data_IF_376703829487
#
_entry.id   IF_376703829487
#
_cell.length_a   1.000
_cell.length_b   1.000
_cell.length_c   1.000
_cell.angle_alpha   90.00
_cell.angle_beta   90.00
_cell.angle_gamma   90.00
#
_symmetry.space_group_name_H-M   'P 1'
#
loop_
_entity.id
_entity.type
_entity.pdbx_description
1 polymer ?
#
# COMPACT_ATOMS: atom_id res chain seq x y z
N UNK A 1 17.72 17.65 -2.42
CA UNK A 1 16.83 17.41 -3.42
C UNK A 1 16.33 18.35 -4.11
N UNK A 2 16.30 18.58 -5.16
CA UNK A 2 15.87 19.99 -5.87
C UNK A 2 14.11 19.56 -6.27
N UNK A 3 13.17 20.70 -5.91
CA UNK A 3 12.24 20.89 -6.66
C UNK A 3 11.54 19.88 -7.69
N UNK A 4 12.63 20.37 -8.76
CA UNK A 4 12.29 19.31 -9.85
C UNK A 4 12.79 17.62 -9.81
N UNK A 5 13.15 17.64 -8.97
CA UNK A 5 13.83 15.99 -9.09
C UNK A 5 12.05 15.43 -8.80
N UNK A 6 10.63 16.07 -7.34
CA UNK A 6 9.76 15.36 -7.31
C UNK A 6 9.09 15.67 -8.23
N UNK A 7 8.98 15.80 -8.82
CA UNK A 7 7.89 15.60 -10.33
C UNK A 7 7.62 14.45 -10.85
N UNK A 8 9.38 13.76 -10.81
CA UNK A 8 9.10 12.92 -11.92
C UNK A 8 9.50 11.19 -10.98
N UNK A 9 8.86 11.91 -9.31
CA UNK A 9 8.76 10.61 -8.87
C UNK A 9 7.70 9.77 -8.94
N UNK A 10 7.72 8.76 -9.26
CA UNK A 10 6.95 7.68 -9.73
C UNK A 10 6.67 6.37 -8.11
N UNK A 11 5.65 5.58 -8.25
CA UNK A 11 5.85 4.72 -7.31
C UNK A 11 6.91 4.36 -7.31
N UNK A 12 6.99 3.74 -8.95
CA UNK A 12 8.62 2.66 -9.65
C UNK A 12 10.22 3.07 -9.15
N UNK A 13 9.97 4.30 -9.64
CA UNK A 13 11.61 5.37 -9.34
C UNK A 13 11.81 5.76 -7.05
N UNK A 14 10.64 5.79 -6.14
CA UNK A 14 10.75 6.15 -5.37
C UNK A 14 11.60 5.08 -4.60
N UNK A 15 12.17 3.90 -4.82
CA UNK A 15 13.12 3.63 -4.54
C UNK A 15 14.56 3.42 -5.05
N UNK A 16 15.31 4.57 -4.47
CA UNK A 16 16.32 4.70 -5.29
C UNK A 16 17.93 4.47 -5.12
N UNK A 17 17.93 3.53 -3.94
CA UNK A 17 18.68 2.62 -3.67
C UNK A 17 18.41 1.21 -3.43
N UNK A 18 19.42 0.48 -3.69
CA UNK A 18 19.43 -1.31 -3.89
C UNK A 18 17.99 -1.68 -4.54
N UNK A 19 17.83 -1.25 -5.91
CA UNK A 19 16.98 -1.57 -7.05
C UNK A 19 16.93 -2.53 -7.26
N UNK A 20 18.30 -3.64 -7.32
CA UNK A 20 18.45 -4.78 -7.86
C UNK A 20 17.77 -5.69 -6.78
N UNK A 21 17.91 -5.08 -5.67
CA UNK A 21 16.65 -6.07 -4.74
C UNK A 21 15.90 -5.75 -4.17
N UNK A 22 15.26 -4.59 -3.81
CA UNK A 22 13.84 -4.10 -3.30
C UNK A 22 13.03 -3.67 -4.67
N UNK A 23 12.10 -4.07 -4.85
CA UNK A 23 11.33 -3.89 -6.00
C UNK A 23 9.83 -3.28 -4.99
N UNK A 24 8.71 -1.96 -5.34
CA UNK A 24 8.15 -1.65 -5.43
C UNK A 24 7.35 -1.10 -6.64
N UNK A 25 5.98 -1.68 -6.43
CA UNK A 25 5.11 -1.30 -7.72
C UNK A 25 3.62 -1.53 -7.03
N UNK A 26 2.58 -1.47 -8.01
CA UNK A 26 1.01 -1.79 -7.78
C UNK A 26 0.75 -3.00 -7.95
N UNK A 27 -0.04 -3.54 -7.57
CA UNK A 27 -0.10 -5.06 -7.02
C UNK A 27 -1.13 -5.46 -8.22
N UNK A 28 -0.39 -6.42 -9.16
CA UNK A 28 -1.48 -7.12 -10.05
C UNK A 28 -2.14 -8.46 -9.34
N UNK A 29 -3.20 -9.54 -10.07
CA UNK A 29 -3.93 -10.21 -9.85
C UNK A 29 -3.05 -11.33 -8.70
N UNK A 30 -1.78 -12.28 -9.28
CA UNK A 30 -0.64 -12.85 -8.61
C UNK A 30 0.06 -11.94 -7.24
N UNK A 31 -0.27 -11.04 -7.27
CA UNK A 31 0.12 -11.19 -5.77
C UNK A 31 -0.81 -10.85 -4.79
N UNK A 32 -1.68 -10.77 -5.05
CA UNK A 32 -3.06 -10.60 -4.34
C UNK A 32 -3.52 -12.17 -4.15
N UNK A 33 -3.22 -13.20 -5.22
CA UNK A 33 -3.97 -14.40 -5.08
C UNK A 33 -3.48 -14.86 -3.20
N UNK A 34 -2.54 -14.71 -2.83
CA UNK A 34 -2.46 -15.43 -1.60
C UNK A 34 -3.28 -14.76 -0.07
N UNK A 35 -3.97 -13.54 -0.97
CA UNK A 35 -4.99 -12.65 0.20
C UNK A 35 -6.20 -13.29 -0.14
N UNK A 36 -6.79 -13.89 -1.17
CA UNK A 36 -8.11 -14.09 -1.34
C UNK A 36 -8.46 -15.03 -0.49
N UNK A 37 -9.68 -14.44 0.24
CA UNK A 37 -10.04 -15.20 1.58
C UNK A 37 -11.48 -15.50 0.14
N UNK A 38 -12.13 -16.94 0.38
CA UNK A 38 -13.30 -17.69 -0.32
C UNK A 38 -13.85 -18.33 0.86
N UNK A 39 -15.34 -18.07 1.38
CA UNK A 39 -15.99 -18.66 2.17
C UNK A 39 -15.99 -18.09 3.77
N UNK A 40 -15.96 -18.93 4.69
CA UNK A 40 -16.09 -18.35 6.52
C UNK A 40 -14.97 -16.56 6.40
N UNK A 41 -15.55 -15.87 7.01
CA UNK A 41 -15.23 -14.45 6.57
C UNK A 41 -14.07 -14.16 8.02
N UNK A 42 -12.61 -13.74 7.69
CA UNK A 42 -12.22 -13.00 8.79
C UNK A 42 -12.59 -12.03 9.50
N UNK A 43 -13.24 -11.73 8.43
CA UNK A 43 -14.35 -10.50 9.09
C UNK A 43 -15.22 -10.42 10.20
N UNK A 44 -15.77 -11.38 10.34
CA UNK A 44 -16.98 -11.93 11.24
C UNK A 44 -16.28 -11.37 12.49
N UNK A 45 -17.05 -10.78 13.11
CA UNK A 45 -17.09 -10.64 14.61
C UNK A 45 -16.13 -9.09 14.78
N UNK A 46 -15.50 -8.93 13.74
CA UNK A 46 -14.64 -7.28 13.80
C UNK A 46 -15.18 -6.33 13.14
N UNK A 47 -14.84 -4.84 13.98
CA UNK A 47 -15.65 -3.69 13.46
C UNK A 47 -14.77 -2.88 12.58
N UNK A 48 -15.61 -2.65 11.87
CA UNK A 48 -14.67 -1.79 10.49
C UNK A 48 -14.28 -0.80 11.38
N UNK A 49 -13.00 -0.37 10.63
CA UNK A 49 -12.09 0.78 11.41
C UNK A 49 -12.62 1.67 10.42
N UNK A 50 -12.19 1.59 8.89
CA UNK A 50 -12.87 2.60 8.10
C UNK A 50 -13.88 2.48 6.92
N UNK A 51 -14.06 3.20 6.13
CA UNK A 51 -14.44 2.97 4.35
C UNK A 51 -13.45 3.38 3.66
N UNK A 52 -12.76 3.06 2.59
CA UNK A 52 -11.64 3.37 2.21
C UNK A 52 -12.22 3.87 0.82
N UNK A 53 -12.04 5.00 0.14
CA UNK A 53 -12.14 5.01 -1.37
C UNK A 53 -10.91 5.51 -1.83
N UNK A 54 -10.87 5.44 -3.57
CA UNK A 54 -9.64 5.66 -4.54
C UNK A 54 -8.74 4.76 -4.27
N UNK A 55 -9.20 3.29 -3.36
CA UNK A 55 -7.88 2.62 -2.98
C UNK A 55 -7.06 1.76 -3.96
N UNK A 56 -5.89 1.93 -3.70
CA UNK A 56 -5.30 0.87 -4.54
C UNK A 56 -4.46 -0.22 -3.47
N UNK A 57 -3.64 -0.93 -4.53
CA UNK A 57 -2.57 -2.29 -3.63
C UNK A 57 -1.81 -1.85 -3.87
N UNK A 58 -0.38 -1.68 -3.29
CA UNK A 58 1.13 -2.11 -3.95
C UNK A 58 1.53 -2.86 -2.87
N UNK A 59 2.59 -3.29 -4.12
CA UNK A 59 3.55 -4.58 -3.18
C UNK A 59 4.98 -4.09 -3.49
N UNK A 60 5.37 -4.34 -1.97
CA UNK A 60 6.98 -4.34 -1.71
C UNK A 60 7.22 -5.60 -1.72
N UNK A 61 8.56 -5.72 -2.49
CA UNK A 61 9.11 -7.22 -2.49
C UNK A 61 10.59 -7.01 -1.79
N UNK A 62 11.28 -8.18 -1.47
CA UNK A 62 12.57 -8.23 -1.66
C UNK A 62 12.86 -9.46 -2.30
N UNK A 63 13.70 -9.20 -3.69
CA UNK A 63 13.87 -10.27 -4.40
C UNK A 63 14.92 -11.20 -4.11
N UNK A 64 15.39 -11.10 -3.05
CA UNK A 64 16.57 -12.33 -2.15
C UNK A 64 15.61 -13.24 -1.51
N UNK A 65 14.55 -12.05 -0.86
CA UNK A 65 13.33 -13.38 -0.09
C UNK A 65 12.23 -14.10 -0.86
N UNK A 66 11.61 -14.76 -0.55
CA UNK A 66 10.11 -15.16 -0.92
C UNK A 66 9.29 -14.57 -0.63
N UNK A 67 9.51 -13.55 0.34
CA UNK A 67 8.56 -12.54 1.15
C UNK A 67 8.24 -11.41 0.42
N UNK A 68 6.77 -11.00 0.05
CA UNK A 68 6.38 -10.18 -0.72
C UNK A 68 5.13 -9.51 0.84
N UNK A 69 5.15 -8.26 0.64
CA UNK A 69 4.03 -7.36 1.10
C UNK A 69 3.17 -6.62 0.47
N UNK A 70 2.00 -7.23 0.59
CA UNK A 70 1.23 -6.16 -0.20
C UNK A 70 0.65 -5.39 0.85
N UNK A 71 0.11 -4.03 0.53
CA UNK A 71 -0.07 -2.92 1.63
C UNK A 71 -1.24 -1.90 0.48
N UNK A 72 -1.96 -1.67 1.31
CA UNK A 72 -3.41 -1.15 0.83
C UNK A 72 -2.69 -0.07 0.86
N UNK A 73 -3.52 1.47 0.26
CA UNK A 73 -3.30 2.79 0.31
C UNK A 73 -4.79 2.89 0.00
N UNK A 74 -5.58 4.27 0.40
CA UNK A 74 -7.00 5.07 0.19
C UNK A 74 -7.12 5.77 1.05
N UNK A 75 -8.26 6.18 0.56
CA UNK A 75 -8.40 7.55 1.44
C UNK A 75 -9.81 7.50 2.42
N UNK A 76 -9.53 7.52 3.52
CA UNK A 76 -10.81 7.64 4.33
C UNK A 76 -11.73 8.48 4.49
N UNK A 77 -13.10 8.54 5.13
CA UNK A 77 -14.02 9.18 5.33
C UNK A 77 -13.71 10.45 5.83
N UNK A 78 -12.70 10.62 6.61
CA UNK A 78 -12.03 12.14 7.08
C UNK A 78 -11.25 12.79 6.05
N UNK A 79 -10.82 12.37 4.93
CA UNK A 79 -10.22 12.53 4.01
C UNK A 79 -8.72 12.07 4.42
N UNK A 80 -8.16 11.49 5.74
CA UNK A 80 -6.67 10.79 5.65
C UNK A 80 -6.62 9.69 4.90
N UNK A 81 -5.71 9.42 4.27
CA UNK A 81 -4.96 8.51 3.87
C UNK A 81 -5.17 7.49 4.87
N UNK A 82 -4.91 6.08 4.29
CA UNK A 82 -5.12 4.77 5.31
C UNK A 82 -3.85 4.08 4.31
N UNK A 83 -2.77 3.56 5.17
CA UNK A 83 -2.09 2.40 4.45
C UNK A 83 -1.55 1.27 5.72
N UNK A 84 -1.58 0.33 5.45
CA UNK A 84 -1.64 -0.99 5.77
C UNK A 84 -1.51 -2.26 5.42
N UNK A 85 -0.40 -2.78 5.71
CA UNK A 85 -0.21 -4.11 5.27
C UNK A 85 -1.36 -5.06 5.55
N UNK A 86 -1.60 -5.90 4.36
CA UNK A 86 -2.88 -6.68 4.13
C UNK A 86 -2.46 -8.32 4.16
N UNK A 87 -3.41 -8.89 5.22
CA UNK A 87 -3.31 -10.62 5.27
C UNK A 87 -4.70 -11.46 4.50
N UNK A 88 -5.68 -10.17 4.61
CA UNK A 88 -6.76 -11.54 3.95
C UNK A 88 -7.31 -10.02 3.09
N UNK A 89 -8.11 -10.36 1.37
CA UNK A 89 -8.69 -9.59 0.73
C UNK A 89 -9.63 -10.28 0.46
N UNK A 90 -10.69 -10.02 0.69
CA UNK A 90 -12.34 -10.73 -0.08
C UNK A 90 -12.57 -9.40 -1.15
N UNK A 91 -12.70 -9.79 -2.64
CA UNK A 91 -12.62 -9.12 -4.25
C UNK A 91 -14.33 -8.82 -4.08
N UNK A 92 -14.68 -10.14 -3.62
CA UNK A 92 -16.63 -10.15 -3.99
C UNK A 92 -17.29 -9.29 -3.00
N UNK A 93 -17.19 -9.39 -1.81
CA UNK A 93 -17.50 -8.51 -0.96
C UNK A 93 -16.92 -7.10 -0.25
N UNK A 94 -15.75 -6.42 -0.85
CA UNK A 94 -15.03 -5.65 -0.97
C UNK A 94 -14.87 -4.97 0.50
N UNK A 95 -13.68 -6.10 1.34
CA UNK A 95 -13.22 -5.81 2.63
C UNK A 95 -11.58 -6.31 2.36
N UNK A 96 -11.16 -5.60 3.66
CA UNK A 96 -9.78 -6.22 3.44
C UNK A 96 -8.92 -6.21 5.34
N UNK A 97 -8.84 -7.32 5.10
CA UNK A 97 -8.19 -7.63 6.88
C UNK A 97 -6.77 -7.24 7.05
N UNK A 98 -6.06 -6.07 7.42
CA UNK A 98 -4.71 -6.12 7.71
C UNK A 98 -4.23 -6.45 8.78
N UNK A 99 -2.54 -6.54 8.50
CA UNK A 99 -1.98 -7.43 9.86
C UNK A 99 -2.15 -6.98 11.55
N UNK A 100 -2.70 -5.47 11.33
CA UNK A 100 -2.86 -5.58 12.85
C UNK A 100 -4.09 -5.41 13.45
N UNK A 101 -5.19 -6.86 12.16
CA UNK A 101 -6.21 -6.86 12.96
C UNK A 101 -7.10 -5.85 12.12
N UNK A 102 -7.02 -4.84 11.80
CA UNK A 102 -8.40 -4.00 10.79
C UNK A 102 -8.84 -4.42 10.56
N UNK A 103 -9.97 -3.86 10.13
CA UNK A 103 -11.16 -4.44 9.10
C UNK A 103 -11.07 -2.72 7.97
N UNK A 104 -11.19 -3.38 7.15
CA UNK A 104 -12.06 -1.69 6.27
C UNK A 104 -12.01 -2.34 5.09
N UNK A 105 -13.44 -1.43 5.00
CA UNK A 105 -14.27 -1.74 4.12
C UNK A 105 -13.78 -0.94 2.27
N UNK A 106 -14.01 -1.43 1.29
CA UNK A 106 -13.08 -1.04 -0.26
C UNK A 106 -14.60 -0.12 -0.64
N UNK A 107 -14.71 0.88 -0.66
CA UNK A 107 -16.12 1.48 -1.78
C UNK A 107 -15.62 2.12 -2.67
N UNK A 108 -16.18 2.19 -3.88
CA UNK A 108 -16.01 2.03 -5.32
C UNK A 108 -14.44 1.65 -5.85
N UNK A 109 -14.05 1.48 -7.22
CA UNK A 109 -13.99 1.32 -7.89
C UNK A 109 -11.91 1.41 -7.34
N UNK A 110 -11.32 0.44 -7.84
CA UNK A 110 -10.02 0.87 -7.82
C UNK A 110 -9.56 2.09 -7.82
N UNK A 111 -8.70 2.89 -7.63
CA UNK A 111 -8.05 4.37 -7.31
C UNK A 111 -7.54 4.21 -8.79
N UNK A 112 -7.10 5.41 -9.01
CA UNK A 112 -6.65 5.77 -10.32
C UNK A 112 -4.68 5.34 -10.25
N UNK A 113 -4.72 4.89 -11.23
CA UNK A 113 -2.85 4.70 -11.18
C UNK A 113 -2.21 5.28 -12.55
N UNK A 114 -1.15 5.83 -12.52
CA UNK A 114 -0.49 5.70 -11.51
C UNK A 114 -0.57 6.91 -10.06
N UNK A 115 0.08 7.09 -9.32
CA UNK A 115 -0.60 7.77 -8.42
C UNK A 115 0.27 9.18 -8.77
N UNK A 116 -0.44 9.80 -8.23
CA UNK A 116 0.18 11.36 -8.07
C UNK A 116 1.10 11.67 -7.15
N UNK A 117 1.98 12.72 -7.55
CA UNK A 117 2.74 13.19 -6.58
C UNK A 117 2.31 13.14 -4.50
N UNK A 118 1.61 13.40 -4.62
CA UNK A 118 1.25 13.57 -3.02
C UNK A 118 0.63 12.01 -2.45
N UNK A 119 0.52 11.06 -3.12
CA UNK A 119 0.56 9.62 -2.75
C UNK A 119 1.52 9.28 -2.98
N UNK A 120 2.47 9.30 -3.66
CA UNK A 120 4.26 8.62 -4.35
C UNK A 120 4.63 9.52 -2.48
N UNK A 121 4.45 10.85 -2.32
CA UNK A 121 5.48 10.82 -1.00
C UNK A 121 4.42 10.52 0.29
N UNK A 122 3.32 10.03 0.38
CA UNK A 122 2.76 9.40 1.40
C UNK A 122 2.85 7.99 1.85
N UNK A 123 3.40 7.39 0.75
CA UNK A 123 4.34 6.17 0.66
C UNK A 123 5.76 5.96 1.12
N UNK A 124 6.70 7.29 0.60
CA UNK A 124 7.67 7.26 1.25
C UNK A 124 7.43 7.91 2.63
N UNK A 125 6.62 8.31 3.31
CA UNK A 125 6.08 8.96 4.92
C UNK A 125 6.26 7.67 5.39
N UNK A 126 5.27 6.36 5.40
CA UNK A 126 5.24 5.26 5.62
C UNK A 126 6.15 4.39 6.14
N UNK A 127 7.30 4.35 4.39
CA UNK A 127 8.47 3.42 4.79
C UNK A 127 9.69 4.21 5.39
N UNK A 128 9.41 5.35 5.73
CA UNK A 128 10.36 5.91 6.18
C UNK A 128 9.87 5.68 8.21
N UNK A 129 8.43 5.96 8.46
CA UNK A 129 7.86 5.58 9.42
C UNK A 129 7.78 3.73 10.19
N UNK A 130 8.25 3.38 8.98
CA UNK A 130 8.28 1.85 9.37
C UNK A 130 10.29 1.98 9.62
N UNK A 131 10.91 2.85 9.66
CA UNK A 131 12.47 2.90 9.88
C UNK A 131 13.11 2.02 7.81
N UNK A 132 12.75 1.94 7.44
CA UNK A 132 13.14 1.73 6.11
C UNK A 132 13.20 2.47 4.24
N UNK A 133 12.27 3.06 4.64
CA UNK A 133 12.59 4.42 4.12
C UNK A 133 14.29 4.65 3.54
N UNK A 134 14.96 5.17 4.57
CA UNK A 134 16.24 5.67 4.59
C UNK A 134 17.22 4.58 4.10
N UNK A 135 17.03 3.28 4.32
CA UNK A 135 18.19 2.17 3.77
C UNK A 135 17.37 1.67 2.25
N UNK A 136 16.20 2.47 1.65
CA UNK A 136 15.77 1.89 -0.13
C UNK A 136 16.22 3.48 -0.95
N UNK A 137 16.53 4.45 0.16
CA UNK A 137 17.09 6.05 -0.56
C UNK A 137 15.88 6.58 -0.44
N UNK A 138 14.45 6.24 -0.19
CA UNK A 138 13.41 7.27 -0.43
C UNK A 138 13.41 8.76 0.84
N UNK A 139 12.97 9.90 -0.13
CA UNK A 139 12.70 10.94 0.26
C UNK A 139 11.66 11.18 1.47
N UNK A 140 12.95 12.01 2.51
CA UNK A 140 12.36 12.16 3.68
C UNK A 140 11.24 12.94 4.15
N UNK A 141 10.25 12.18 4.47
CA UNK A 141 8.99 13.34 4.48
C UNK A 141 8.51 13.54 5.88
N UNK A 142 8.15 14.66 6.27
CA UNK A 142 7.37 14.65 7.60
C UNK A 142 6.41 15.22 7.73
N UNK A 143 5.30 14.57 8.44
CA UNK A 143 4.29 14.52 8.34
C UNK A 143 3.40 15.75 10.16
#
# INVERSE_FOLDING_TARGET
MILNDLIKLTLETLISQHRDRFDLSYSNDRDLEGLLCIGSSPADGRIVKNILTNWVFITFSDNQLVEREVILTGAGQSGHFATSPVVHYNREQSWVVTRNGSLYLLNGPVGEIPFDTSRVMFVAGLFNFWGIGQTLGMPPVFF
#
